data_IF_130755166801
#
_entry.id   IF_130755166801
#
_cell.length_a   1.000
_cell.length_b   1.000
_cell.length_c   1.000
_cell.angle_alpha   90.00
_cell.angle_beta   90.00
_cell.angle_gamma   90.00
#
_symmetry.space_group_name_H-M   'P 1'
#
loop_
_entity.id
_entity.type
_entity.pdbx_description
1 polymer ?
#
# COMPACT_ATOMS: atom_id res chain seq x y z
N UNK A 1 -6.36 7.20 17.84
CA UNK A 1 -7.83 6.97 17.63
C UNK A 1 -9.49 6.59 18.80
N UNK A 2 -9.74 7.73 19.54
CA UNK A 2 -10.29 7.10 20.71
C UNK A 2 -11.72 6.52 20.67
N UNK A 3 -11.84 6.05 19.39
CA UNK A 3 -13.40 5.27 19.55
C UNK A 3 -12.91 3.96 19.61
N UNK A 4 -12.05 2.91 19.70
CA UNK A 4 -11.66 1.90 20.18
C UNK A 4 -11.22 1.82 21.51
N UNK A 5 -11.74 1.54 22.57
CA UNK A 5 -10.97 1.18 24.18
C UNK A 5 -10.91 -0.31 24.13
N UNK A 6 -9.73 -0.81 22.97
CA UNK A 6 -8.72 -2.03 22.58
C UNK A 6 -7.46 -1.07 22.13
N UNK A 7 -7.02 -2.19 21.88
CA UNK A 7 -5.15 -2.25 22.30
C UNK A 7 -5.03 -2.15 20.20
N UNK A 8 -4.68 -0.77 20.09
CA UNK A 8 -4.14 -0.58 18.67
C UNK A 8 -2.65 -0.80 18.50
N UNK A 9 -2.41 -1.37 17.32
CA UNK A 9 -0.94 -0.88 16.22
C UNK A 9 -1.47 -0.49 15.13
N UNK A 10 -0.37 0.39 15.18
CA UNK A 10 -0.12 0.94 13.42
C UNK A 10 1.22 1.17 12.74
N UNK A 11 1.54 0.91 11.65
CA UNK A 11 2.49 1.13 11.05
C UNK A 11 2.60 1.99 9.17
N UNK A 12 3.44 2.18 9.02
CA UNK A 12 3.40 2.26 7.74
C UNK A 12 4.75 1.83 7.00
N UNK A 13 4.29 1.48 5.60
CA UNK A 13 4.34 0.55 4.54
C UNK A 13 5.20 0.70 3.66
N UNK A 14 6.10 0.62 3.20
CA UNK A 14 6.83 0.56 1.80
C UNK A 14 7.13 -0.49 0.93
N UNK A 15 6.20 -0.35 -0.58
CA UNK A 15 6.89 -1.53 -1.49
C UNK A 15 7.10 -0.43 -2.97
N UNK A 16 7.62 -1.56 -4.06
CA UNK A 16 7.69 -1.31 -5.21
C UNK A 16 7.30 -2.03 -6.20
N UNK A 17 6.59 -2.03 -6.92
CA UNK A 17 6.10 -3.12 -7.78
C UNK A 17 6.24 -3.00 -9.00
N UNK A 18 6.63 -3.82 -10.20
CA UNK A 18 6.11 -3.57 -11.55
C UNK A 18 4.72 -3.83 -11.63
N UNK A 19 4.17 -2.89 -12.58
CA UNK A 19 2.59 -2.95 -12.29
C UNK A 19 2.09 -3.57 -13.62
N UNK A 20 2.84 -4.16 -14.68
CA UNK A 20 2.73 -4.84 -15.73
C UNK A 20 2.50 -6.42 -15.34
N UNK A 21 3.21 -6.44 -13.95
CA UNK A 21 3.21 -7.86 -14.25
C UNK A 21 1.33 -8.63 -13.26
N UNK A 22 1.30 -7.52 -13.06
CA UNK A 22 -0.80 -7.37 -12.79
C UNK A 22 -1.81 -7.07 -13.76
N UNK A 23 -1.00 -6.71 -15.23
CA UNK A 23 -1.72 -6.84 -16.36
C UNK A 23 -1.83 -4.99 -16.42
N UNK A 24 -1.21 -4.48 -16.13
CA UNK A 24 -1.76 -2.56 -15.85
C UNK A 24 -0.62 -2.04 -17.04
N UNK A 25 -0.86 -2.23 -18.31
CA UNK A 25 0.32 -2.06 -19.42
C UNK A 25 0.15 -0.86 -19.79
N UNK A 26 -1.32 0.29 -19.67
CA UNK A 26 -1.71 0.92 -20.72
C UNK A 26 -0.36 2.06 -20.33
N UNK A 27 0.15 2.76 -21.86
CA UNK A 27 0.79 3.80 -21.50
C UNK A 27 2.56 3.66 -21.52
N UNK A 28 2.79 2.01 -21.62
CA UNK A 28 3.90 1.30 -21.44
C UNK A 28 4.72 1.73 -22.82
N UNK A 29 6.08 2.21 -22.93
CA UNK A 29 6.75 2.31 -21.88
C UNK A 29 6.85 4.03 -21.77
N UNK A 30 5.99 4.63 -22.03
CA UNK A 30 6.14 6.32 -21.70
C UNK A 30 5.55 6.85 -20.27
N UNK A 31 4.80 5.91 -19.88
CA UNK A 31 5.08 6.18 -18.27
C UNK A 31 5.63 4.53 -17.32
N UNK A 32 6.67 5.03 -16.23
CA UNK A 32 7.35 3.99 -16.12
C UNK A 32 6.80 3.01 -15.28
N UNK A 33 7.06 1.47 -15.78
CA UNK A 33 6.29 0.58 -15.06
C UNK A 33 6.45 0.15 -13.16
N UNK A 34 7.20 0.53 -12.76
CA UNK A 34 7.85 0.70 -11.53
C UNK A 34 6.72 1.64 -10.23
N UNK A 35 6.03 1.31 -9.76
CA UNK A 35 4.87 1.77 -8.75
C UNK A 35 5.41 1.51 -7.19
N UNK A 36 5.32 2.59 -6.38
CA UNK A 36 5.60 3.04 -5.26
C UNK A 36 4.97 2.91 -4.54
N UNK A 37 4.31 2.14 -3.62
CA UNK A 37 3.38 1.77 -2.89
C UNK A 37 3.48 2.49 -1.15
N UNK A 38 3.11 3.25 -0.58
CA UNK A 38 2.52 3.74 0.39
C UNK A 38 1.64 3.27 1.13
N UNK A 39 1.59 2.52 2.33
CA UNK A 39 0.65 2.02 2.94
C UNK A 39 0.65 2.44 4.24
N UNK A 40 -0.75 3.12 4.78
CA UNK A 40 -0.62 3.36 6.61
C UNK A 40 -1.47 2.16 6.78
N UNK A 41 -1.52 1.65 7.95
CA UNK A 41 -2.47 0.45 8.53
C UNK A 41 -2.17 0.97 10.15
N UNK A 42 -3.51 0.75 10.42
CA UNK A 42 -4.14 0.69 11.25
C UNK A 42 -4.86 -0.66 11.69
N UNK A 43 -4.53 -1.45 12.93
CA UNK A 43 -5.08 -2.81 13.48
C UNK A 43 -5.74 -3.02 14.60
N UNK A 44 -6.72 -3.31 15.11
CA UNK A 44 -7.07 -3.54 16.64
C UNK A 44 -7.25 -4.90 17.05
N UNK A 45 -6.47 -5.03 18.55
CA UNK A 45 -6.79 -6.27 18.56
C UNK A 45 -7.64 -6.75 18.68
N UNK A 46 -7.80 -8.15 18.42
CA UNK A 46 -9.39 -8.49 18.35
C UNK A 46 -9.87 -9.47 20.16
#
# INVERSE_FOLDING_TARGET
NPLFRREVCGGDFEAQIDRSAFGITHSLPFVADKVRLLIQVEAIRQ
#
